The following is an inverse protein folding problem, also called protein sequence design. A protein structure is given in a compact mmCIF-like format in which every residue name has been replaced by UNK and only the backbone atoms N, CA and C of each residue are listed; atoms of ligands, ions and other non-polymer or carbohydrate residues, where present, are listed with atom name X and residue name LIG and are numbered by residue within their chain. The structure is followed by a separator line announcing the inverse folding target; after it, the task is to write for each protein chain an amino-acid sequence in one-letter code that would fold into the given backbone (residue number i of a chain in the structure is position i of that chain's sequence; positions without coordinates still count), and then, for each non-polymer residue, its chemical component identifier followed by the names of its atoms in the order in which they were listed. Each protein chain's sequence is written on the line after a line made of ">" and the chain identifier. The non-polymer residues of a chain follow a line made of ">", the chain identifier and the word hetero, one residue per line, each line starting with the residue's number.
data_IF_883557118798
#
_entry.id   IF_883557118798
#
_cell.length_a   1.000
_cell.length_b   1.000
_cell.length_c   1.000
_cell.angle_alpha   90.00
_cell.angle_beta   90.00
_cell.angle_gamma   90.00
#
_symmetry.space_group_name_H-M   'P 1'
#
loop_
_entity.id
_entity.type
_entity.pdbx_description
1 polymer ?
#
# COMPACT_ATOMS: atom_id res chain seq x y z
N UNK A 1 0.70 -13.91 -26.22
CA UNK A 1 1.11 -12.88 -26.33
C UNK A 1 0.81 -11.69 -25.92
N UNK A 2 1.41 -10.74 -24.83
CA UNK A 2 -0.03 -9.75 -23.93
C UNK A 2 0.50 -8.73 -24.88
N UNK A 3 -0.30 -7.67 -24.50
CA UNK A 3 -0.63 -6.79 -25.64
C UNK A 3 0.21 -6.12 -24.77
N UNK A 4 1.59 -5.21 -25.91
CA UNK A 4 2.39 -4.03 -25.19
C UNK A 4 1.44 -3.08 -24.15
N UNK A 5 1.53 -2.73 -23.03
CA UNK A 5 1.44 -1.94 -22.22
C UNK A 5 1.86 -0.28 -23.18
N UNK A 6 1.01 0.67 -23.04
CA UNK A 6 1.64 2.01 -23.63
C UNK A 6 2.39 2.43 -22.77
N UNK A 7 1.98 1.82 -21.60
CA UNK A 7 3.00 2.79 -19.82
C UNK A 7 3.71 2.12 -19.79
N UNK A 8 4.94 2.02 -19.16
CA UNK A 8 5.56 0.61 -18.38
C UNK A 8 5.34 0.88 -16.88
N UNK A 9 5.59 0.16 -15.66
CA UNK A 9 5.10 -0.20 -14.58
C UNK A 9 6.21 1.22 -13.47
N UNK A 10 7.23 1.72 -14.18
CA UNK A 10 7.65 2.59 -13.01
C UNK A 10 7.14 4.18 -13.65
N UNK A 11 6.82 4.15 -14.95
CA UNK A 11 5.92 5.33 -15.17
C UNK A 11 4.58 5.88 -14.77
N UNK A 12 3.71 4.11 -14.46
CA UNK A 12 2.37 4.21 -13.71
C UNK A 12 3.31 5.01 -12.55
N UNK A 13 4.14 4.28 -11.43
CA UNK A 13 4.27 4.54 -10.17
C UNK A 13 4.65 5.40 -10.06
N UNK A 14 5.50 6.22 -11.07
CA UNK A 14 6.10 7.49 -10.72
C UNK A 14 4.96 8.46 -10.68
N UNK A 15 3.79 8.56 -11.74
CA UNK A 15 2.60 9.48 -12.15
C UNK A 15 2.08 9.28 -10.50
N UNK A 16 1.57 7.93 -10.17
CA UNK A 16 0.95 7.71 -8.79
C UNK A 16 1.52 8.79 -7.66
N UNK A 17 2.63 8.53 -7.17
CA UNK A 17 3.71 9.32 -6.14
C UNK A 17 3.19 10.63 -6.45
N UNK A 18 3.44 11.28 -7.78
CA UNK A 18 3.76 12.58 -7.85
C UNK A 18 2.00 13.19 -7.20
N UNK A 19 1.41 12.86 -7.86
CA UNK A 19 -0.29 12.66 -7.81
C UNK A 19 -0.38 12.83 -5.68
N UNK A 20 0.22 11.80 -5.15
CA UNK A 20 0.41 11.90 -4.25
C UNK A 20 0.76 13.11 -3.65
N UNK A 21 2.05 13.50 -3.93
CA UNK A 21 3.03 14.47 -3.42
C UNK A 21 2.55 15.66 -3.30
N UNK A 22 1.43 15.77 -4.89
CA UNK A 22 0.81 17.27 -4.88
C UNK A 22 -0.04 17.47 -4.33
N UNK A 23 -0.85 16.31 -3.68
CA UNK A 23 -2.26 16.59 -2.67
C UNK A 23 -1.81 16.36 -1.27
N UNK A 24 -1.06 15.92 -0.87
CA UNK A 24 -0.22 16.61 0.28
C UNK A 24 0.29 17.95 0.37
N UNK A 25 1.08 18.80 -0.13
CA UNK A 25 1.36 20.33 -0.47
C UNK A 25 0.20 20.87 -0.71
N UNK A 26 -0.33 20.93 -1.75
CA UNK A 26 -1.66 21.85 -2.07
C UNK A 26 -2.86 21.91 -1.24
N UNK A 27 -2.99 20.59 -0.41
CA UNK A 27 -4.17 20.50 0.49
C UNK A 27 -5.35 20.41 -0.85
N UNK A 28 -5.34 20.42 -1.92
CA UNK A 28 -6.48 20.74 -2.95
C UNK A 28 -6.96 19.42 -3.53
N UNK A 29 -7.98 20.21 -4.46
CA UNK A 29 -9.20 19.34 -5.33
C UNK A 29 -8.55 17.84 -5.91
N UNK A 30 -8.80 16.67 -5.81
CA UNK A 30 -8.94 15.63 -6.27
C UNK A 30 -8.13 15.53 -7.79
N UNK A 31 -9.02 16.50 -8.22
CA UNK A 31 -8.88 16.66 -10.32
C UNK A 31 -8.01 17.41 -10.61
N UNK A 32 -7.86 18.73 -10.00
CA UNK A 32 -6.75 19.81 -10.09
C UNK A 32 -5.35 18.77 -9.77
N UNK A 33 -5.13 17.95 -9.05
CA UNK A 33 -3.99 17.03 -8.85
C UNK A 33 -3.65 16.06 -9.87
N UNK A 34 -5.26 15.62 -10.36
CA UNK A 34 -4.96 14.71 -11.61
C UNK A 34 -4.66 15.30 -13.20
N UNK A 35 -5.17 16.88 -13.44
CA UNK A 35 -4.91 17.70 -14.38
C UNK A 35 -3.53 17.83 -14.32
N UNK A 36 -2.60 18.66 -13.52
CA UNK A 36 -1.12 18.73 -13.49
C UNK A 36 -0.55 17.89 -14.00
N UNK A 37 -0.83 16.80 -12.77
CA UNK A 37 -0.02 15.69 -13.14
C UNK A 37 -0.37 15.13 -14.23
N UNK A 38 -1.25 14.67 -14.99
CA UNK A 38 -1.51 14.45 -16.60
C UNK A 38 -0.99 15.63 -17.70
N UNK A 39 -0.93 16.85 -17.04
CA UNK A 39 -0.46 17.54 -18.24
C UNK A 39 1.31 17.84 -18.05
N UNK A 40 2.04 16.89 -16.86
CA UNK A 40 3.44 17.43 -17.05
C UNK A 40 3.67 15.54 -17.73
N UNK A 41 3.33 14.58 -17.67
CA UNK A 41 3.26 13.13 -17.87
C UNK A 41 3.13 12.91 -19.48
N UNK A 42 2.47 13.97 -19.98
CA UNK A 42 1.36 13.89 -20.93
C UNK A 42 0.53 12.30 -21.11
N UNK A 43 0.13 12.42 -19.72
CA UNK A 43 -1.22 11.23 -19.20
C UNK A 43 -2.66 11.67 -18.96
N UNK A 44 -3.47 10.92 -19.91
CA UNK A 44 -5.03 11.23 -20.04
C UNK A 44 -5.17 11.51 -18.23
N UNK A 45 -6.29 12.28 -17.72
CA UNK A 45 -6.56 12.28 -16.34
C UNK A 45 -7.17 11.23 -15.69
N UNK A 46 -8.29 10.68 -16.87
CA UNK A 46 -9.01 9.91 -16.70
C UNK A 46 -7.95 8.29 -16.39
N UNK A 47 -7.10 8.47 -16.83
CA UNK A 47 -6.15 7.23 -17.06
C UNK A 47 -5.17 7.29 -15.46
N UNK A 48 -4.62 8.02 -14.88
CA UNK A 48 -4.49 8.68 -14.13
C UNK A 48 -5.24 8.14 -13.26
N UNK A 49 -6.31 8.94 -12.89
CA UNK A 49 -7.43 8.04 -12.13
C UNK A 49 -7.61 6.66 -11.72
N UNK A 50 -7.48 5.94 -13.21
CA UNK A 50 -7.93 4.20 -12.85
C UNK A 50 -6.55 3.91 -12.23
N UNK A 51 -5.06 4.28 -12.65
CA UNK A 51 -4.05 4.27 -11.77
C UNK A 51 -4.43 3.73 -10.12
N UNK A 52 -4.38 5.53 -9.93
CA UNK A 52 -4.82 5.28 -8.22
C UNK A 52 -5.71 4.94 -7.83
N UNK A 53 -6.93 4.87 -8.09
CA UNK A 53 -7.62 4.21 -8.19
C UNK A 53 -7.81 2.22 -7.58
N UNK A 54 -6.60 1.76 -8.41
CA UNK A 54 -6.13 0.79 -8.55
C UNK A 54 -4.87 0.58 -7.58
N UNK A 55 -4.39 1.10 -6.80
CA UNK A 55 -3.01 1.71 -6.31
C UNK A 55 -3.68 2.00 -4.72
N UNK A 56 -4.67 2.34 -4.42
CA UNK A 56 -5.33 2.43 -3.61
C UNK A 56 -5.60 0.96 -2.56
N UNK A 57 -4.92 0.73 -1.71
CA UNK A 57 -5.65 -0.80 -0.59
C UNK A 57 -7.08 -0.63 -0.85
N UNK A 58 -7.58 -1.43 -1.19
CA UNK A 58 -8.98 -0.95 -0.62
C UNK A 58 -9.37 -1.47 0.19
N UNK A 59 -9.48 -0.11 1.24
CA UNK A 59 -10.18 0.54 2.10
C UNK A 59 -12.20 0.16 1.46
N UNK A 60 -12.38 -1.03 1.68
CA UNK A 60 -13.73 -1.33 1.50
C UNK A 60 -15.34 -0.54 0.26
N UNK A 61 -15.04 -0.49 -0.44
CA UNK A 61 -16.04 -0.52 -1.60
C UNK A 61 -16.01 -1.57 -3.06
N UNK A 62 -16.69 -2.55 -2.60
CA UNK A 62 -16.98 -3.79 -3.81
C UNK A 62 -16.69 -2.56 -5.41
N UNK A 63 -15.94 -3.22 -6.21
CA UNK A 63 -16.14 -3.70 -7.18
C UNK A 63 -15.31 -3.88 -7.84
N UNK A 64 -15.25 -5.65 -8.14
CA UNK A 64 -15.00 -6.43 -8.97
C UNK A 64 -14.83 -6.25 -10.23
N UNK A 65 -13.58 -6.50 -10.37
CA UNK A 65 -12.55 -6.62 -11.69
C UNK A 65 -11.12 -6.02 -12.14
N UNK A 66 -10.01 -7.04 -11.57
CA UNK A 66 -9.39 -7.74 -12.01
C UNK A 66 -8.48 -8.59 -11.21
N UNK A 67 -8.93 -9.45 -10.94
CA UNK A 67 -7.81 -10.71 -10.77
C UNK A 67 -6.64 -11.02 -11.12
N UNK A 68 -5.95 -9.72 -11.12
CA UNK A 68 -4.49 -9.88 -11.64
C UNK A 68 -3.63 -10.91 -10.72
N UNK A 69 -3.77 -12.06 -11.16
CA UNK A 69 -2.91 -13.47 -10.22
C UNK A 69 -2.08 -13.07 -9.14
N UNK A 70 -2.10 -13.56 -7.90
CA UNK A 70 -1.01 -13.22 -6.79
C UNK A 70 0.50 -13.61 -7.76
N UNK A 71 1.07 -12.55 -7.93
CA UNK A 71 2.82 -12.91 -7.85
C UNK A 71 2.97 -13.63 -6.47
N UNK A 72 3.86 -14.62 -7.05
CA UNK A 72 4.75 -16.18 -6.21
C UNK A 72 5.17 -15.38 -4.96
N UNK A 73 5.87 -14.08 -5.12
CA UNK A 73 5.95 -13.14 -3.93
C UNK A 73 5.13 -12.51 -2.87
N UNK A 74 3.75 -12.32 -3.57
CA UNK A 74 2.76 -12.09 -2.44
C UNK A 74 2.16 -12.99 -1.96
N UNK A 75 2.16 -14.11 -2.48
CA UNK A 75 2.03 -15.13 -1.36
C UNK A 75 2.91 -15.54 -0.32
N UNK A 76 4.46 -15.70 -0.54
CA UNK A 76 5.47 -15.92 0.04
C UNK A 76 5.66 -14.25 1.32
N UNK A 77 5.84 -13.50 0.75
CA UNK A 77 5.33 -12.30 1.66
C UNK A 77 4.20 -12.33 2.67
N UNK A 78 3.35 -12.95 2.38
CA UNK A 78 2.17 -13.29 3.48
C UNK A 78 2.53 -14.13 4.32
N UNK A 79 2.60 -15.06 3.98
CA UNK A 79 3.08 -16.39 4.88
C UNK A 79 4.26 -15.95 5.84
N UNK A 80 5.62 -15.36 5.07
CA UNK A 80 6.47 -14.67 6.23
C UNK A 80 5.72 -13.48 7.09
N UNK A 81 5.25 -12.51 6.94
CA UNK A 81 4.17 -11.50 7.31
C UNK A 81 3.11 -12.01 8.53
N UNK A 82 2.89 -13.37 8.12
CA UNK A 82 1.79 -14.58 9.03
C UNK A 82 3.07 -14.96 10.45
N UNK A 83 3.79 -15.87 9.96
CA UNK A 83 5.19 -15.71 10.60
C UNK A 83 5.86 -15.13 11.99
N UNK A 84 6.12 -13.73 11.11
CA UNK A 84 6.43 -12.70 11.95
C UNK A 84 5.79 -12.07 13.31
N UNK A 85 4.04 -11.86 13.12
CA UNK A 85 3.49 -11.75 13.54
C UNK A 85 3.09 -12.75 14.67
N UNK A 86 2.94 -14.04 14.70
CA UNK A 86 2.76 -14.92 15.60
C UNK A 86 4.58 -15.08 16.58
N UNK A 87 5.38 -14.69 15.43
CA UNK A 87 6.65 -14.76 16.73
C UNK A 87 6.55 -13.20 17.53
N UNK A 88 5.88 -12.49 17.36
CA UNK A 88 5.75 -10.71 17.61
C UNK A 88 5.08 -11.43 18.77
N UNK A 89 3.82 -11.94 18.76
CA UNK A 89 2.91 -12.19 19.84
C UNK A 89 3.17 -13.05 20.93
N UNK A 90 4.32 -13.55 20.69
CA UNK A 90 4.88 -15.08 22.03
C UNK A 90 5.56 -14.42 22.19
N UNK A 91 6.96 -13.58 21.49
CA UNK A 91 7.91 -12.85 22.12
C UNK A 91 7.05 -11.28 23.53
N UNK A 92 6.31 -10.64 22.94
CA UNK A 92 5.34 -9.72 23.62
C UNK A 92 4.71 -10.39 24.62
N UNK A 93 3.92 -11.66 24.59
CA UNK A 93 3.61 -12.47 25.92
C UNK A 93 4.87 -12.79 26.94
N UNK A 94 5.96 -13.46 26.25
CA UNK A 94 6.96 -13.69 27.17
C UNK A 94 7.66 -12.63 27.83
N UNK A 95 7.52 -11.40 27.25
CA UNK A 95 8.18 -9.75 27.61
C UNK A 95 7.02 -9.72 29.01
N UNK A 96 5.68 -9.80 28.69
CA UNK A 96 4.33 -9.58 29.96
C UNK A 96 4.79 -10.25 30.89
N UNK A 97 5.31 -11.84 30.73
CA UNK A 97 5.34 -12.58 32.05
C UNK A 97 6.58 -12.28 32.72
N UNK A 98 7.83 -11.95 31.51
CA UNK A 98 9.30 -11.66 32.79
C UNK A 98 9.02 -10.39 33.23
N UNK A 99 8.30 -9.44 32.84
CA UNK A 99 7.67 -7.94 33.25
C UNK A 99 6.34 -7.76 34.79
N UNK A 100 5.69 -9.00 34.43
CA UNK A 100 5.13 -9.15 35.64
C UNK A 100 6.08 -9.53 36.82
N UNK A 101 6.51 -10.96 36.63
CA UNK A 101 7.29 -11.89 37.41
C UNK A 101 8.48 -10.71 38.21
N UNK A 102 9.15 -9.75 37.43
CA UNK A 102 9.71 -8.50 38.03
C UNK A 102 9.22 -7.92 38.97
N UNK A 103 7.69 -7.29 38.33
CA UNK A 103 7.40 -6.64 39.34
C UNK A 103 6.93 -7.23 40.89
N UNK A 104 6.81 -8.42 40.64
CA UNK A 104 6.24 -9.41 41.59
C UNK A 104 7.12 -9.51 42.69
N UNK A 105 8.49 -9.73 42.41
CA UNK A 105 9.64 -9.97 43.13
C UNK A 105 10.25 -8.35 43.99
N UNK A 106 9.50 -7.47 43.30
CA UNK A 106 10.31 -6.01 43.99
C UNK A 106 9.36 -5.30 45.19
N UNK A 107 7.53 -6.25 44.97
CA UNK A 107 6.89 -5.74 45.98
C UNK A 107 6.82 -6.87 46.77
N UNK A 108 7.82 -7.47 47.18
CA UNK A 108 8.09 -8.49 48.65
C UNK A 108 9.30 -8.14 48.70
#
# INVERSE_FOLDING_TARGET
>A
MGAARKFDQETRERAVRMYHDRLSEVGGAKLAARRHVGQMLDINPATLRNWIEKDTPAVSTASASSAEAPSAELRELRRENAELRRANEILKTASAFFAAAEIDRRLH
#
